data_IF_051965769226
#
_entry.id   IF_051965769226
#
_cell.length_a   1.000
_cell.length_b   1.000
_cell.length_c   1.000
_cell.angle_alpha   90.00
_cell.angle_beta   90.00
_cell.angle_gamma   90.00
#
_symmetry.space_group_name_H-M   'P 1'
#
loop_
_entity.id
_entity.type
_entity.pdbx_description
1 polymer ?
#
# COMPACT_ATOMS: atom_id res chain seq x y z
N UNK A 1 -5.86 26.52 -34.55
CA UNK A 1 -6.03 24.89 -34.28
C UNK A 1 -4.99 24.68 -33.51
N UNK A 2 -5.15 24.98 -32.08
CA UNK A 2 -3.65 24.75 -31.43
C UNK A 2 -4.08 22.91 -31.12
N UNK A 3 -3.54 22.24 -31.43
CA UNK A 3 -3.56 20.47 -31.01
C UNK A 3 -3.31 20.72 -30.08
N UNK A 4 -4.00 20.23 -28.83
CA UNK A 4 -3.40 19.53 -28.16
C UNK A 4 -2.89 18.37 -27.87
N UNK A 5 -1.65 17.86 -27.69
CA UNK A 5 -0.92 16.69 -27.60
C UNK A 5 -1.42 15.87 -26.07
N UNK A 6 -2.67 15.43 -26.05
CA UNK A 6 -2.56 14.62 -25.14
C UNK A 6 -1.01 13.78 -24.43
N UNK A 7 -0.64 14.39 -23.48
CA UNK A 7 0.97 13.75 -23.04
C UNK A 7 0.30 12.29 -22.52
N UNK A 8 0.61 11.10 -23.44
CA UNK A 8 0.26 9.75 -22.59
C UNK A 8 2.04 9.51 -22.10
N UNK A 9 1.79 9.56 -20.87
CA UNK A 9 2.83 9.25 -19.79
C UNK A 9 3.13 7.87 -20.20
N UNK A 10 4.43 7.72 -20.46
CA UNK A 10 5.32 6.29 -21.15
C UNK A 10 4.70 5.46 -19.85
N UNK A 11 4.56 4.37 -20.40
CA UNK A 11 3.98 3.41 -19.23
C UNK A 11 5.20 2.46 -18.71
N UNK A 12 6.15 3.08 -18.93
CA UNK A 12 7.83 3.11 -18.12
C UNK A 12 8.47 3.92 -17.54
N UNK A 13 7.82 5.37 -17.31
CA UNK A 13 9.06 6.16 -16.52
C UNK A 13 8.77 6.12 -14.98
N UNK A 14 10.01 6.07 -14.34
CA UNK A 14 10.38 5.60 -13.15
C UNK A 14 9.83 6.82 -12.66
N UNK A 15 9.19 6.28 -11.67
CA UNK A 15 8.84 7.95 -10.77
C UNK A 15 9.99 8.30 -10.00
N UNK A 16 10.50 9.25 -10.62
CA UNK A 16 11.52 10.18 -10.34
C UNK A 16 11.26 11.36 -9.33
N UNK A 17 11.90 11.98 -8.67
CA UNK A 17 11.59 13.33 -7.78
C UNK A 17 12.27 14.18 -8.71
N UNK A 18 11.99 15.66 -8.45
CA UNK A 18 12.14 16.75 -8.94
C UNK A 18 13.76 17.07 -9.14
N UNK A 19 14.46 16.20 -8.41
CA UNK A 19 16.03 16.25 -8.61
C UNK A 19 16.31 14.44 -9.25
N UNK A 20 15.22 14.08 -10.36
CA UNK A 20 15.75 12.98 -11.42
C UNK A 20 16.02 11.58 -10.64
N UNK A 21 16.01 11.52 -9.13
CA UNK A 21 16.36 10.09 -8.03
C UNK A 21 15.23 9.86 -8.02
N UNK A 22 15.45 8.32 -8.03
CA UNK A 22 14.27 7.44 -7.83
C UNK A 22 13.48 7.68 -6.60
N UNK A 23 12.23 7.70 -6.55
CA UNK A 23 11.04 7.80 -5.83
C UNK A 23 11.10 6.56 -4.67
N UNK A 24 12.21 6.47 -3.42
CA UNK A 24 11.85 5.32 -2.39
C UNK A 24 10.81 5.29 -1.67
N UNK A 25 9.94 4.34 -1.91
CA UNK A 25 8.23 3.65 -1.48
C UNK A 25 8.68 4.13 0.37
N UNK A 26 7.70 4.46 0.50
CA UNK A 26 7.31 4.47 2.28
C UNK A 26 7.74 3.91 2.84
N UNK A 27 7.45 2.27 2.65
CA UNK A 27 7.29 1.23 3.51
C UNK A 27 8.61 0.78 3.33
N UNK A 28 9.82 1.46 3.02
CA UNK A 28 11.27 1.13 2.99
C UNK A 28 11.97 1.95 4.17
N UNK A 29 10.90 3.31 4.38
CA UNK A 29 11.65 4.62 4.84
C UNK A 29 11.78 4.43 6.19
N UNK A 30 10.51 3.68 7.07
CA UNK A 30 10.49 3.10 8.45
C UNK A 30 11.74 2.51 9.15
N UNK A 31 11.95 1.56 8.68
CA UNK A 31 13.07 0.67 9.27
C UNK A 31 14.44 1.64 8.72
N UNK A 32 15.00 2.05 7.69
CA UNK A 32 15.93 3.11 7.21
C UNK A 32 16.04 4.29 8.04
N UNK A 33 14.96 4.63 8.87
CA UNK A 33 14.96 5.92 9.18
C UNK A 33 15.57 5.52 10.95
N UNK A 34 15.37 4.22 11.01
CA UNK A 34 16.16 3.83 12.57
C UNK A 34 17.49 3.96 12.40
N UNK A 35 18.22 3.00 11.51
CA UNK A 35 19.50 3.16 10.68
C UNK A 35 20.37 3.96 10.67
N UNK A 36 19.71 5.28 10.00
CA UNK A 36 19.68 6.74 9.26
C UNK A 36 20.39 7.47 10.95
N UNK A 37 19.21 7.49 11.75
CA UNK A 37 19.50 7.85 12.85
C UNK A 37 20.45 7.18 14.02
N UNK A 38 20.96 6.45 13.60
CA UNK A 38 22.17 5.23 14.42
C UNK A 38 23.75 6.00 13.26
N UNK A 39 23.70 5.93 12.19
CA UNK A 39 24.28 6.53 11.35
C UNK A 39 25.13 7.82 11.95
N UNK A 40 24.24 8.93 11.98
CA UNK A 40 24.02 9.50 12.10
C UNK A 40 24.73 10.01 13.38
N UNK A 41 24.43 9.88 14.79
CA UNK A 41 24.80 9.38 16.06
C UNK A 41 26.81 8.83 16.20
N UNK A 42 26.46 7.73 15.29
CA UNK A 42 27.69 7.38 15.08
C UNK A 42 28.98 8.45 14.49
N UNK A 43 28.53 8.85 13.45
CA UNK A 43 29.10 10.43 12.77
C UNK A 43 29.44 11.45 13.86
N UNK A 44 28.20 11.66 14.04
CA UNK A 44 28.38 12.75 15.65
C UNK A 44 29.53 12.63 16.55
N UNK A 45 29.13 11.25 16.98
CA UNK A 45 30.21 10.78 17.88
C UNK A 45 31.67 10.67 17.64
N UNK A 46 31.60 10.19 16.38
CA UNK A 46 33.38 10.40 15.74
C UNK A 46 33.96 11.76 15.53
N UNK A 47 33.03 12.76 15.09
CA UNK A 47 33.40 13.73 14.87
C UNK A 47 34.02 14.46 16.35
N UNK A 48 33.06 14.53 17.31
CA UNK A 48 33.76 14.98 18.70
C UNK A 48 34.64 14.20 19.17
N UNK A 49 35.12 13.01 19.01
CA UNK A 49 36.17 12.40 19.41
C UNK A 49 37.64 12.81 18.96
N UNK A 50 37.20 12.94 17.05
CA UNK A 50 38.35 13.48 16.46
C UNK A 50 38.50 15.38 16.44
N UNK A 51 38.02 15.88 17.25
CA UNK A 51 37.98 17.72 17.34
C UNK A 51 38.96 17.70 18.71
N UNK A 52 39.49 16.32 19.19
CA UNK A 52 40.34 16.59 20.57
C UNK A 52 39.84 17.51 21.92
N UNK A 53 38.52 18.14 22.01
CA UNK A 53 38.71 19.36 22.89
C UNK A 53 38.34 18.68 23.83
N UNK A 54 38.15 17.12 24.33
CA UNK A 54 37.87 16.41 25.70
C UNK A 54 39.09 15.73 26.28
N UNK A 55 38.70 15.57 27.74
CA UNK A 55 39.30 15.22 29.00
C UNK A 55 39.49 13.80 28.39
N UNK A 56 40.57 13.27 28.48
CA UNK A 56 40.74 11.45 28.90
C UNK A 56 39.70 10.53 29.09
N UNK A 57 39.23 10.86 30.23
CA UNK A 57 38.12 10.32 30.76
C UNK A 57 36.64 10.42 30.21
N UNK A 58 36.50 11.55 29.46
CA UNK A 58 35.23 11.51 28.72
C UNK A 58 35.66 11.26 27.25
N UNK A 59 36.98 10.95 26.66
CA UNK A 59 37.65 10.44 25.43
C UNK A 59 37.19 8.59 25.58
N UNK A 60 37.52 8.37 26.25
CA UNK A 60 37.32 6.83 26.59
C UNK A 60 35.80 6.15 26.96
N UNK A 61 34.85 7.13 27.34
CA UNK A 61 33.81 6.88 27.54
C UNK A 61 32.86 7.32 26.55
N UNK A 62 32.98 8.06 25.97
CA UNK A 62 32.73 8.18 24.22
C UNK A 62 33.54 7.59 23.54
N UNK A 63 34.18 6.60 23.21
CA UNK A 63 34.94 5.56 22.50
C UNK A 63 33.91 4.18 22.38
N UNK A 64 33.92 3.95 24.19
CA UNK A 64 33.10 2.79 24.38
C UNK A 64 31.46 2.40 23.68
N UNK A 65 30.86 4.01 23.96
CA UNK A 65 29.71 4.42 23.67
C UNK A 65 29.82 4.24 21.66
N UNK A 66 30.58 4.97 21.33
CA UNK A 66 31.15 4.77 20.10
C UNK A 66 30.94 3.66 19.27
N UNK A 67 31.66 2.33 20.09
CA UNK A 67 31.39 0.71 20.03
C UNK A 67 30.26 0.07 20.13
N UNK A 68 29.63 0.98 20.88
CA UNK A 68 28.28 -0.09 21.59
C UNK A 68 27.37 0.51 20.30
N UNK A 69 27.04 1.51 19.60
CA UNK A 69 26.77 1.88 18.70
C UNK A 69 26.97 1.42 17.15
N UNK A 70 27.81 1.36 17.11
CA UNK A 70 28.66 0.68 16.06
C UNK A 70 28.16 -0.74 15.96
N UNK A 71 28.02 -2.01 17.41
CA UNK A 71 27.47 -2.97 17.55
C UNK A 71 26.03 -3.20 16.88
N UNK A 72 25.12 -2.32 17.80
CA UNK A 72 24.22 -1.99 17.32
C UNK A 72 23.27 -1.98 16.06
N UNK A 73 24.25 -1.30 15.36
CA UNK A 73 23.78 -0.59 14.17
C UNK A 73 24.64 -1.70 12.92
N UNK A 74 25.46 -2.90 13.26
CA UNK A 74 25.52 -4.10 12.61
C UNK A 74 24.91 -4.90 12.77
N UNK A 75 24.20 -5.13 13.98
CA UNK A 75 23.11 -6.56 14.61
C UNK A 75 22.25 -6.24 13.78
N UNK A 76 21.64 -4.96 13.78
CA UNK A 76 20.29 -4.23 13.04
C UNK A 76 20.05 -4.63 11.71
N UNK A 77 21.77 -4.08 10.74
CA UNK A 77 21.97 -4.49 9.46
C UNK A 77 21.33 -5.56 9.13
N UNK A 78 22.43 -6.69 10.21
CA UNK A 78 22.29 -8.22 10.16
C UNK A 78 20.57 -9.29 10.42
N UNK A 79 20.19 -8.41 10.97
CA UNK A 79 18.92 -8.66 11.44
C UNK A 79 17.74 -8.39 9.98
N UNK A 80 17.95 -7.13 10.07
CA UNK A 80 17.22 -6.74 8.46
C UNK A 80 17.72 -7.58 7.06
N UNK A 81 18.54 -8.23 6.82
CA UNK A 81 19.10 -8.91 5.60
C UNK A 81 18.54 -10.11 6.01
N UNK A 82 18.60 -10.94 7.14
CA UNK A 82 18.30 -12.20 7.30
C UNK A 82 16.68 -11.96 7.59
N UNK A 83 15.80 -10.71 7.67
CA UNK A 83 14.70 -10.95 7.09
C UNK A 83 14.32 -10.60 5.65
N UNK A 84 15.09 -10.06 5.33
CA UNK A 84 14.91 -9.75 3.57
C UNK A 84 15.09 -11.33 2.60
N UNK A 85 15.92 -11.59 3.33
CA UNK A 85 16.70 -13.17 2.78
C UNK A 85 15.26 -13.84 2.67
N UNK A 86 14.86 -13.92 4.07
CA UNK A 86 13.76 -15.16 4.64
C UNK A 86 12.37 -14.64 3.65
N UNK A 87 12.14 -13.69 3.32
CA UNK A 87 10.64 -12.37 2.70
C UNK A 87 11.47 -13.65 1.50
N UNK A 88 12.60 -13.30 0.59
CA UNK A 88 12.49 -13.35 -0.53
C UNK A 88 12.64 -14.77 -0.72
N UNK A 89 13.08 -15.49 -0.02
CA UNK A 89 13.10 -16.98 -0.16
C UNK A 89 11.17 -17.29 0.14
N UNK A 90 10.49 -17.01 0.65
CA UNK A 90 9.31 -17.34 0.77
C UNK A 90 8.50 -16.78 -0.47
N UNK A 91 8.87 -15.44 -0.89
CA UNK A 91 8.24 -14.83 -2.02
C UNK A 91 8.26 -15.71 -3.05
N UNK A 92 9.98 -16.17 -3.64
CA UNK A 92 9.98 -17.34 -4.93
C UNK A 92 9.14 -18.50 -4.39
N UNK A 93 9.85 -19.63 -3.17
CA UNK A 93 9.03 -20.84 -3.94
C UNK A 93 7.49 -20.37 -3.41
N UNK A 94 6.85 -19.53 -2.78
CA UNK A 94 5.36 -19.53 -2.74
C UNK A 94 4.36 -18.63 -3.72
N UNK A 95 5.25 -18.18 -4.81
CA UNK A 95 4.46 -17.51 -6.01
C UNK A 95 3.80 -18.40 -6.39
N UNK A 96 4.32 -19.39 -7.15
CA UNK A 96 3.91 -20.24 -8.31
C UNK A 96 1.90 -20.51 -7.34
N UNK A 97 2.16 -20.94 -6.20
CA UNK A 97 1.31 -21.66 -5.41
C UNK A 97 0.33 -20.48 -5.39
N UNK A 98 0.63 -19.16 -4.90
CA UNK A 98 -0.52 -18.31 -4.45
C UNK A 98 -1.20 -17.85 -5.92
N UNK A 99 -0.39 -18.24 -7.03
CA UNK A 99 -1.26 -17.64 -8.24
C UNK A 99 -1.88 -18.93 -9.08
N UNK A 100 -1.95 -20.03 -8.57
CA UNK A 100 -3.12 -21.00 -9.29
C UNK A 100 -3.85 -20.62 -7.60
N UNK A 101 -3.67 -20.69 -6.67
CA UNK A 101 -5.11 -20.40 -6.19
C UNK A 101 -5.68 -18.85 -6.11
N UNK A 102 -5.51 -17.82 -6.55
CA UNK A 102 -5.38 -17.06 -7.05
C UNK A 102 -6.36 -16.95 -7.95
N UNK A 103 -5.74 -17.79 -9.20
CA UNK A 103 -6.42 -18.22 -10.28
C UNK A 103 -7.76 -18.79 -10.28
N UNK A 104 -7.63 -20.19 -9.34
CA UNK A 104 -8.98 -20.50 -8.67
C UNK A 104 -9.67 -19.83 -8.28
N UNK A 105 -9.69 -19.36 -6.91
CA UNK A 105 -10.38 -18.17 -6.45
C UNK A 105 -11.40 -17.13 -7.36
N UNK A 106 -10.36 -16.85 -8.21
CA UNK A 106 -11.17 -15.78 -9.44
C UNK A 106 -12.59 -16.08 -10.09
N UNK A 107 -11.51 -17.53 -10.70
CA UNK A 107 -12.49 -18.22 -11.29
C UNK A 107 -13.78 -18.72 -11.13
N UNK A 108 -13.59 -18.80 -9.47
CA UNK A 108 -15.19 -19.01 -8.53
C UNK A 108 -16.04 -18.15 -8.50
N UNK A 109 -15.23 -16.45 -8.23
CA UNK A 109 -15.65 -15.42 -8.07
C UNK A 109 -16.31 -15.02 -9.87
N UNK A 110 -15.84 -15.38 -10.90
CA UNK A 110 -16.86 -15.13 -12.08
C UNK A 110 -18.01 -15.85 -12.26
N UNK A 111 -17.82 -17.26 -11.95
CA UNK A 111 -18.81 -18.17 -12.07
C UNK A 111 -20.11 -17.52 -10.73
N UNK A 112 -20.02 -17.07 -9.47
CA UNK A 112 -20.61 -16.82 -8.84
C UNK A 112 -21.57 -15.28 -9.34
N UNK A 113 -20.64 -14.34 -10.11
CA UNK A 113 -21.15 -12.88 -10.55
C UNK A 113 -22.20 -13.75 -11.44
N UNK A 114 -21.74 -14.16 -12.50
CA UNK A 114 -22.59 -15.06 -13.65
C UNK A 114 -24.26 -15.22 -13.25
N UNK A 115 -23.80 -16.19 -12.44
CA UNK A 115 -24.74 -16.83 -11.30
C UNK A 115 -26.18 -15.82 -10.82
N UNK A 116 -25.54 -14.85 -10.20
CA UNK A 116 -26.10 -13.76 -9.63
C UNK A 116 -26.73 -12.87 -10.48
N UNK A 117 -26.10 -12.54 -11.55
CA UNK A 117 -26.82 -12.28 -13.22
C UNK A 117 -28.01 -13.05 -13.05
N UNK A 118 -28.35 -13.97 -12.92
CA UNK A 118 -29.48 -15.04 -13.79
C UNK A 118 -30.32 -15.29 -12.51
N UNK A 119 -30.00 -15.35 -11.19
CA UNK A 119 -30.36 -16.00 -9.93
C UNK A 119 -31.64 -14.75 -9.16
N UNK A 120 -32.66 -15.18 -9.24
CA UNK A 120 -33.49 -14.05 -8.33
C UNK A 120 -33.29 -14.94 -6.79
N UNK A 121 -33.11 -15.65 -6.27
CA UNK A 121 -32.47 -15.72 -4.97
C UNK A 121 -30.76 -15.20 -4.99
N UNK A 122 -30.77 -14.15 -4.44
CA UNK A 122 -29.60 -13.21 -4.62
C UNK A 122 -28.80 -13.92 -3.03
N UNK A 123 -29.33 -14.07 -1.77
CA UNK A 123 -28.38 -13.73 -0.68
C UNK A 123 -27.41 -14.59 -0.50
N UNK A 124 -27.78 -16.30 -0.92
CA UNK A 124 -26.71 -17.11 -0.63
C UNK A 124 -25.79 -16.92 -1.36
N UNK A 125 -26.16 -16.65 -2.58
CA UNK A 125 -24.73 -16.15 -3.59
C UNK A 125 -23.58 -14.72 -3.38
N UNK A 126 -24.59 -13.55 -2.73
CA UNK A 126 -23.71 -12.95 -2.06
C UNK A 126 -22.78 -13.23 -1.18
N UNK A 127 -23.45 -14.04 -0.27
CA UNK A 127 -22.43 -14.40 1.25
C UNK A 127 -21.43 -15.24 0.85
N UNK A 128 -21.50 -16.28 -0.06
CA UNK A 128 -20.52 -16.91 -1.21
C UNK A 128 -19.51 -16.40 -1.61
N UNK A 129 -19.81 -15.10 -2.43
CA UNK A 129 -18.85 -14.24 -3.07
C UNK A 129 -18.25 -13.54 -2.08
N UNK A 130 -18.57 -13.07 -0.92
CA UNK A 130 -18.25 -12.21 0.26
C UNK A 130 -16.96 -13.05 0.72
N UNK A 131 -17.51 -14.41 1.34
CA UNK A 131 -16.01 -15.42 1.44
C UNK A 131 -15.06 -15.50 0.32
N UNK A 132 -15.63 -15.43 -0.88
CA UNK A 132 -14.39 -15.59 -1.78
C UNK A 132 -13.33 -14.43 -1.80
N UNK A 133 -14.35 -13.39 -1.83
CA UNK A 133 -13.38 -12.26 -1.31
C UNK A 133 -12.36 -12.06 -0.25
N UNK A 134 -12.74 -12.73 0.94
CA UNK A 134 -11.69 -12.95 1.97
C UNK A 134 -10.92 -13.68 1.97
N UNK A 135 -11.12 -14.69 1.02
CA UNK A 135 -10.34 -15.84 1.20
C UNK A 135 -9.13 -15.21 -0.12
N UNK A 136 -9.81 -14.26 -1.60
CA UNK A 136 -8.47 -13.57 -2.30
C UNK A 136 -7.80 -12.97 -1.16
N UNK A 137 -8.55 -11.74 -0.64
CA UNK A 137 -7.47 -11.04 0.65
C UNK A 137 -6.58 -11.74 1.32
N UNK A 138 -6.88 -12.74 2.03
CA UNK A 138 -6.07 -13.91 2.29
C UNK A 138 -4.67 -14.28 1.52
N UNK A 139 -4.86 -14.09 0.24
CA UNK A 139 -3.77 -15.28 -0.90
C UNK A 139 -2.62 -13.27 -0.89
N UNK A 140 -3.62 -12.52 -1.26
CA UNK A 140 -2.87 -10.95 -1.42
C UNK A 140 -2.21 -10.53 -0.89
N UNK A 141 -2.53 -10.46 0.76
CA UNK A 141 -2.29 -10.28 2.10
C UNK A 141 -1.41 -11.36 2.61
N UNK A 142 -1.40 -12.17 2.41
CA UNK A 142 -0.44 -13.17 3.57
C UNK A 142 1.15 -12.75 3.78
N UNK A 143 1.05 -12.99 5.48
CA UNK A 143 2.37 -12.35 5.82
C UNK A 143 3.82 -12.75 4.74
N UNK A 144 4.38 -12.34 4.34
CA UNK A 144 5.99 -12.38 3.95
C UNK A 144 6.97 -13.25 4.47
N UNK A 145 6.98 -13.09 5.25
CA UNK A 145 7.86 -13.37 6.38
C UNK A 145 7.66 -15.40 7.05
N UNK A 146 6.41 -15.74 6.72
CA UNK A 146 5.96 -17.24 6.72
C UNK A 146 5.73 -17.75 5.95
N UNK A 147 5.73 -19.33 6.12
CA UNK A 147 5.51 -20.27 5.20
C UNK A 147 3.81 -20.05 4.92
N UNK A 148 3.64 -19.95 3.04
CA UNK A 148 2.17 -19.90 2.96
C UNK A 148 1.10 -21.36 3.83
N UNK A 149 0.05 -21.45 3.70
CA UNK A 149 -1.15 -22.23 3.80
C UNK A 149 -1.53 -22.54 2.52
N UNK A 150 -1.79 -23.02 1.85
CA UNK A 150 -2.52 -23.37 0.68
C UNK A 150 -3.91 -23.68 0.67
N UNK A 151 -5.06 -22.82 -0.27
CA UNK A 151 -6.81 -22.79 0.47
C UNK A 151 -6.91 -24.23 -0.15
N UNK A 152 -5.97 -24.77 -0.96
CA UNK A 152 -6.89 -26.02 -1.88
C UNK A 152 -5.93 -27.00 -1.65
N UNK A 153 -5.49 -27.22 -0.78
CA UNK A 153 -4.18 -28.69 -0.29
C UNK A 153 -4.73 -29.77 -0.40
N UNK A 154 -4.66 -30.58 -0.89
CA UNK A 154 -5.38 -32.13 -0.78
C UNK A 154 -5.20 -32.99 0.31
N UNK A 155 -3.65 -32.89 0.87
CA UNK A 155 -3.40 -33.19 2.26
C UNK A 155 -2.89 -32.05 3.21
N UNK A 156 -3.65 -31.42 3.42
CA UNK A 156 -3.62 -31.02 5.09
C UNK A 156 -4.13 -31.11 6.37
N UNK A 157 -3.14 -31.15 7.14
CA UNK A 157 -2.46 -31.83 8.65
C UNK A 157 -3.93 -30.81 9.44
N UNK A 158 -5.32 -31.44 10.08
CA UNK A 158 -5.85 -30.64 10.60
C UNK A 158 -5.73 -29.29 11.58
N UNK A 159 -4.42 -29.13 12.26
CA UNK A 159 -3.88 -28.07 12.78
C UNK A 159 -3.15 -26.97 11.95
N UNK A 160 -2.77 -27.33 10.36
CA UNK A 160 -2.80 -26.81 9.24
C UNK A 160 -4.23 -26.14 9.34
N UNK A 161 -5.27 -26.26 8.68
CA UNK A 161 -6.07 -26.14 8.78
C UNK A 161 -6.58 -24.69 9.57
N UNK A 162 -6.59 -25.25 11.38
CA UNK A 162 -6.64 -24.47 12.23
C UNK A 162 -6.05 -23.16 11.98
N UNK A 163 -5.14 -23.05 11.38
CA UNK A 163 -3.63 -21.92 11.11
C UNK A 163 -3.81 -21.45 10.25
N UNK A 164 -4.51 -21.70 9.30
CA UNK A 164 -5.25 -20.88 8.00
C UNK A 164 -6.76 -19.95 8.09
N UNK A 165 -7.18 -20.78 8.61
CA UNK A 165 -8.37 -20.21 9.67
C UNK A 165 -8.17 -18.49 10.51
N UNK A 166 -7.23 -18.79 11.28
CA UNK A 166 -6.86 -17.85 12.31
C UNK A 166 -5.89 -16.81 11.31
N UNK A 167 -5.14 -17.41 10.35
CA UNK A 167 -4.59 -16.47 9.18
C UNK A 167 -5.68 -15.44 8.51
N UNK A 168 -6.57 -15.77 8.31
CA UNK A 168 -7.61 -15.64 7.22
C UNK A 168 -8.66 -14.02 7.99
N UNK A 169 -8.87 -14.43 9.34
CA UNK A 169 -9.44 -13.83 10.20
C UNK A 169 -8.04 -12.52 10.34
N UNK A 170 -7.19 -12.93 10.39
CA UNK A 170 -6.36 -11.86 10.73
C UNK A 170 -5.59 -11.00 9.71
N UNK A 171 -5.89 -11.72 8.14
CA UNK A 171 -5.79 -10.94 6.94
C UNK A 171 -7.16 -9.92 6.59
N UNK A 172 -8.74 -10.26 6.97
CA UNK A 172 -9.66 -9.36 7.13
C UNK A 172 -9.53 -8.17 8.39
N UNK A 173 -8.78 -8.35 8.97
CA UNK A 173 -8.33 -7.36 9.82
C UNK A 173 -7.82 -6.74 9.51
N UNK A 174 -6.51 -6.95 8.76
CA UNK A 174 -5.77 -6.34 8.05
C UNK A 174 -5.92 -5.83 6.94
N UNK A 175 -6.74 -6.33 6.22
CA UNK A 175 -7.40 -5.87 4.87
C UNK A 175 -8.37 -4.43 5.30
N UNK A 176 -9.13 -4.40 6.68
CA UNK A 176 -9.81 -3.50 7.09
C UNK A 176 -9.15 -2.39 7.57
N UNK A 177 -8.18 -2.37 8.18
CA UNK A 177 -7.22 -1.78 8.83
C UNK A 177 -6.45 -0.65 7.55
N UNK A 178 -6.25 -1.33 6.03
CA UNK A 178 -5.59 -0.76 4.75
C UNK A 178 -6.52 -0.15 4.17
N UNK A 179 -7.77 -0.51 4.17
CA UNK A 179 -8.77 0.28 3.54
C UNK A 179 -9.32 1.56 4.13
N UNK A 180 -9.19 1.25 5.88
CA UNK A 180 -9.31 2.71 6.28
C UNK A 180 -7.79 3.86 6.32
N UNK A 181 -7.12 3.29 6.29
CA UNK A 181 -5.57 4.17 6.51
C UNK A 181 -5.85 4.41 4.39
N UNK A 182 -6.40 3.99 3.49
CA UNK A 182 -6.42 3.92 2.25
C UNK A 182 -7.43 5.65 2.51
N UNK A 183 -8.48 5.37 2.95
CA UNK A 183 -9.76 6.68 3.37
C UNK A 183 -9.20 7.72 3.87
N UNK A 184 -8.61 7.23 5.13
CA UNK A 184 -7.63 8.69 5.59
C UNK A 184 -6.98 9.76 4.78
N UNK A 185 -5.98 8.65 4.13
CA UNK A 185 -4.96 9.38 3.37
C UNK A 185 -5.93 10.29 2.56
N UNK A 186 -6.91 9.57 1.25
CA UNK A 186 -7.51 10.36 0.50
C UNK A 186 -8.44 11.83 1.18
N UNK A 187 -9.02 11.46 2.33
CA UNK A 187 -9.13 12.40 3.19
C UNK A 187 -8.36 13.90 3.33
N UNK A 188 -6.90 13.13 3.89
CA UNK A 188 -5.93 14.46 4.05
C UNK A 188 -5.45 15.09 2.67
N UNK A 189 -5.40 14.00 1.55
CA UNK A 189 -5.44 14.61 0.16
C UNK A 189 -6.35 15.97 -0.38
N UNK A 190 -7.64 15.37 0.15
CA UNK A 190 -8.87 16.29 -0.36
C UNK A 190 -8.48 17.86 0.42
N UNK A 191 -8.20 17.47 2.07
CA UNK A 191 -8.28 18.98 2.62
C UNK A 191 -6.95 19.98 2.30
N UNK A 192 -5.99 18.71 1.40
CA UNK A 192 -4.72 20.13 1.19
C UNK A 192 -5.27 20.84 -0.14
N UNK A 193 -6.26 20.34 -0.71
CA UNK A 193 -6.32 20.65 -1.63
C UNK A 193 -7.43 21.88 -1.76
N UNK A 194 -8.16 21.94 -1.00
CA UNK A 194 -9.67 22.74 -0.44
C UNK A 194 -8.43 24.45 -0.11
N UNK A 195 -7.30 24.06 0.64
CA UNK A 195 -6.71 25.86 1.53
C UNK A 195 -6.07 26.41 0.19
N UNK A 196 -6.16 26.21 -0.91
CA UNK A 196 -5.31 26.79 -2.01
C UNK A 196 -6.35 27.22 -2.97
N UNK A 197 -7.59 27.18 -2.77
CA UNK A 197 -8.38 27.63 -3.70
C UNK A 197 -9.54 29.19 -2.89
N UNK A 198 -8.82 29.81 -2.78
CA UNK A 198 -9.65 30.87 -1.80
C UNK A 198 -9.81 31.72 -3.26
N UNK A 199 -10.73 30.98 -4.46
CA UNK A 199 -11.91 31.66 -4.98
C UNK A 199 -12.70 32.66 -4.36
N UNK A 200 -12.45 33.85 -4.99
CA UNK A 200 -13.53 34.97 -4.47
C UNK A 200 -14.84 34.27 -4.82
N UNK A 201 -15.59 34.74 -3.62
CA UNK A 201 -17.16 34.49 -3.88
C UNK A 201 -17.85 35.53 -3.93
N UNK A 202 -17.88 35.63 -5.55
CA UNK A 202 -18.79 36.56 -6.21
C UNK A 202 -18.73 35.70 -7.70
N UNK A 203 -19.67 35.01 -8.31
CA UNK A 203 -20.53 35.52 -9.30
C UNK A 203 -20.83 33.63 -9.15
N UNK A 204 -22.88 33.41 -8.41
CA UNK A 204 -23.54 32.43 -8.93
C UNK A 204 -24.22 33.06 -10.57
N UNK A 205 -23.52 32.33 -11.45
CA UNK A 205 -23.90 31.79 -12.66
C UNK A 205 -24.24 30.13 -12.92
N UNK A 206 -25.33 30.25 -12.60
CA UNK A 206 -25.92 28.75 -13.46
C UNK A 206 -25.54 28.48 -14.67
N UNK A 207 -24.36 27.72 -15.02
CA UNK A 207 -24.18 27.23 -16.18
C UNK A 207 -25.47 25.90 -16.18
N UNK A 208 -25.80 26.26 -17.14
CA UNK A 208 -26.73 24.87 -17.13
C UNK A 208 -26.50 24.36 -19.04
N UNK A 209 -25.78 23.18 -18.23
CA UNK A 209 -25.36 22.22 -19.41
C UNK A 209 -26.06 21.96 -20.51
N UNK A 210 -26.45 22.59 -21.82
CA UNK A 210 -27.45 22.25 -23.02
C UNK A 210 -26.55 21.51 -23.60
N UNK A 211 -27.32 20.30 -24.14
CA UNK A 211 -26.88 19.26 -25.28
C UNK A 211 -27.55 19.82 -26.66
N UNK A 212 -26.59 20.04 -27.53
CA UNK A 212 -27.04 20.38 -28.31
C UNK A 212 -26.23 19.66 -30.16
N UNK A 213 -27.17 19.20 -30.98
CA UNK A 213 -26.74 18.64 -32.02
C UNK A 213 -25.96 19.39 -33.05
N UNK A 214 -25.12 18.96 -33.92
CA UNK A 214 -23.88 19.37 -35.11
C UNK A 214 -24.63 20.75 -34.96
N UNK A 215 -26.01 20.28 -35.40
CA UNK A 215 -26.93 21.93 -36.15
C UNK A 215 -27.36 22.50 -35.38
N UNK A 216 -27.08 22.72 -34.20
CA UNK A 216 -27.34 23.88 -33.51
C UNK A 216 -28.63 23.72 -32.56
N UNK A 217 -29.55 22.19 -32.95
CA UNK A 217 -30.64 22.30 -31.94
C UNK A 217 -30.27 21.48 -30.96
N UNK A 218 -31.41 21.90 -29.71
CA UNK A 218 -31.05 21.41 -27.95
C UNK A 218 -31.77 20.17 -28.08
N UNK A 219 -31.57 19.52 -27.28
CA UNK A 219 -32.00 18.05 -27.27
C UNK A 219 -33.11 17.53 -26.48
N UNK A 220 -32.17 18.07 -25.31
CA UNK A 220 -32.94 17.70 -24.03
C UNK A 220 -32.08 18.97 -22.65
N UNK A 221 -33.96 19.19 -21.99
CA UNK A 221 -32.79 19.97 -20.65
C UNK A 221 -33.63 19.28 -19.78
N UNK A 222 -32.56 18.89 -18.62
CA UNK A 222 -32.44 18.20 -17.21
C UNK A 222 -32.30 19.51 -16.40
N UNK A 223 -33.53 19.56 -15.57
CA UNK A 223 -33.71 20.26 -14.38
C UNK A 223 -33.03 19.26 -13.44
N UNK A 224 -32.14 19.69 -12.76
CA UNK A 224 -31.72 18.79 -11.37
C UNK A 224 -32.06 19.82 -10.32
N UNK A 225 -33.59 19.38 -9.61
CA UNK A 225 -34.16 19.95 -8.29
C UNK A 225 -33.28 19.76 -7.19
N UNK A 226 -32.67 20.50 -6.56
CA UNK A 226 -32.24 20.48 -5.08
C UNK A 226 -33.28 20.42 -4.15
N UNK A 227 -33.40 19.12 -3.75
CA UNK A 227 -34.37 19.18 -2.59
C UNK A 227 -34.12 20.48 -1.31
N UNK A 228 -34.45 20.57 -0.50
CA UNK A 228 -34.77 21.76 0.54
C UNK A 228 -34.72 20.81 2.01
#
# INVERSE_FOLDING_TARGET
METHKKIYKRRNELPLNKFHQLKRSKTNQKEGESCKKLKKQIRDLQRLIDKGHLNEEIKQAKQQDLEAKQKQLNQKQNEYKQQQKKIDYFARKYKKIKQVDLKKLKRLLEKIQKELETTENREPLLEQESEIQEKINYVKYYPKDQKYISLFGKNLNEHAKEQQELLIDKSKKNFKQKELKKYRMIEETHKEVNDDFLMDEENDQIVSKQLVDKQGKVIKQQKFNSLQ
#
